data_IF_852864235303
#
_entry.id   IF_852864235303
#
_cell.length_a   1.000
_cell.length_b   1.000
_cell.length_c   1.000
_cell.angle_alpha   90.00
_cell.angle_beta   90.00
_cell.angle_gamma   90.00
#
_symmetry.space_group_name_H-M   'P 1'
#
loop_
_entity.id
_entity.type
_entity.pdbx_description
1 polymer ?
#
# COMPACT_ATOMS: atom_id res chain seq x y z
N UNK A 1 8.87 20.45 20.26
CA UNK A 1 9.65 20.82 19.06
C UNK A 1 8.66 20.69 17.57
N UNK A 2 9.04 21.48 16.57
CA UNK A 2 8.17 21.44 15.39
C UNK A 2 8.88 20.68 14.75
N UNK A 3 8.20 19.33 14.16
CA UNK A 3 8.73 18.39 13.25
C UNK A 3 9.36 18.80 12.09
N UNK A 4 8.82 20.39 11.86
CA UNK A 4 9.27 21.02 10.33
C UNK A 4 8.95 20.20 9.24
N UNK A 5 7.91 19.56 9.22
CA UNK A 5 6.61 18.61 8.08
C UNK A 5 5.19 19.35 8.65
N UNK A 6 4.91 19.58 7.40
CA UNK A 6 3.39 19.91 7.48
C UNK A 6 2.22 19.30 7.92
N UNK A 7 1.55 19.46 9.23
CA UNK A 7 0.24 18.79 9.90
C UNK A 7 0.74 18.00 10.64
N UNK A 8 1.99 17.26 10.55
CA UNK A 8 3.27 16.58 11.64
C UNK A 8 2.87 17.07 13.17
N UNK A 9 1.87 17.16 13.80
CA UNK A 9 2.29 17.56 15.00
C UNK A 9 2.06 16.99 16.39
N UNK A 10 1.37 16.01 16.33
CA UNK A 10 1.60 14.87 17.31
C UNK A 10 2.12 13.72 16.84
N UNK A 11 2.98 12.98 17.11
CA UNK A 11 3.86 11.80 16.68
C UNK A 11 4.21 11.00 17.71
N UNK A 12 4.49 9.48 17.24
CA UNK A 12 5.27 8.92 18.08
C UNK A 12 6.87 9.45 17.97
N UNK A 13 7.22 9.61 16.75
CA UNK A 13 8.84 9.36 16.47
C UNK A 13 8.58 10.92 16.73
N UNK A 14 10.17 10.72 17.29
CA UNK A 14 10.76 12.00 17.49
C UNK A 14 10.85 13.12 16.52
N UNK A 15 10.89 14.37 16.68
CA UNK A 15 11.41 16.05 15.87
C UNK A 15 12.88 15.31 15.12
N UNK A 16 13.89 14.75 15.42
CA UNK A 16 15.01 14.56 14.13
C UNK A 16 14.71 13.12 14.00
N UNK A 17 14.10 11.77 14.31
CA UNK A 17 13.88 10.82 13.75
C UNK A 17 12.80 11.37 11.86
N UNK A 18 12.36 12.05 12.03
CA UNK A 18 11.55 12.20 10.74
C UNK A 18 12.63 12.29 9.65
N UNK A 19 13.66 13.13 9.90
CA UNK A 19 14.42 13.62 8.60
C UNK A 19 15.50 12.46 8.48
N UNK A 20 15.56 11.81 9.69
CA UNK A 20 16.13 10.11 9.39
C UNK A 20 16.27 9.48 7.91
N UNK A 21 17.03 8.81 7.05
CA UNK A 21 17.18 8.04 6.09
C UNK A 21 16.04 6.89 5.81
N UNK A 22 15.55 6.53 7.39
CA UNK A 22 14.75 4.94 7.15
C UNK A 22 13.14 5.94 7.38
N UNK A 23 13.27 7.14 8.19
CA UNK A 23 11.91 7.65 8.50
C UNK A 23 11.13 8.41 7.75
N UNK A 24 12.05 9.34 6.92
CA UNK A 24 11.39 10.30 6.07
C UNK A 24 10.57 9.99 4.61
N UNK A 25 11.04 8.66 4.33
CA UNK A 25 10.31 8.08 3.23
C UNK A 25 8.92 7.49 3.62
N UNK A 26 8.55 7.51 5.13
CA UNK A 26 6.85 7.56 5.49
C UNK A 26 6.45 8.82 6.31
N UNK A 27 7.30 10.00 6.62
CA UNK A 27 7.00 10.96 7.48
C UNK A 27 6.64 12.08 6.43
N UNK A 28 7.50 12.21 5.19
CA UNK A 28 6.94 13.23 3.73
C UNK A 28 5.79 13.13 3.36
N UNK A 29 5.29 11.49 2.90
CA UNK A 29 3.89 10.84 1.99
C UNK A 29 3.05 11.59 3.58
N UNK A 30 3.41 11.25 4.84
CA UNK A 30 2.37 11.88 5.74
C UNK A 30 2.01 13.39 5.70
N UNK A 31 3.21 14.19 5.28
CA UNK A 31 2.80 15.71 5.48
C UNK A 31 2.16 15.51 4.16
N UNK A 32 2.83 15.58 3.25
CA UNK A 32 1.83 15.84 1.79
C UNK A 32 0.41 15.62 1.68
N UNK A 33 0.37 13.81 2.80
CA UNK A 33 -1.19 13.97 2.86
C UNK A 33 -2.10 14.76 3.45
N UNK A 34 -0.91 15.27 4.82
CA UNK A 34 -2.13 16.46 5.34
C UNK A 34 -2.12 17.84 4.98
N UNK A 35 -1.14 18.01 4.35
CA UNK A 35 -1.36 19.28 3.07
C UNK A 35 -2.26 19.19 2.01
N UNK A 36 -2.23 18.19 1.35
CA UNK A 36 -3.43 18.09 0.44
C UNK A 36 -4.77 17.91 1.35
N UNK A 37 -5.24 17.19 2.42
CA UNK A 37 -6.10 17.35 2.84
C UNK A 37 -6.65 18.92 3.30
N UNK A 38 -5.89 19.73 4.15
CA UNK A 38 -6.29 20.80 4.48
C UNK A 38 -6.14 21.94 3.21
N UNK A 39 -5.85 22.01 1.83
CA UNK A 39 -6.47 22.44 0.83
C UNK A 39 -6.98 21.45 0.22
N UNK A 40 -8.23 20.78 0.60
CA UNK A 40 -9.29 19.96 -0.05
C UNK A 40 -8.62 19.09 -1.48
N UNK A 41 -7.05 18.96 -1.50
CA UNK A 41 -6.64 18.38 -2.69
C UNK A 41 -7.07 16.55 -2.58
N UNK A 42 -7.69 16.10 -3.67
CA UNK A 42 -8.15 14.77 -3.48
C UNK A 42 -6.94 13.89 -4.05
N UNK A 43 -6.83 13.35 -3.58
CA UNK A 43 -5.76 11.90 -4.15
C UNK A 43 -6.15 10.92 -5.21
N UNK A 44 -5.13 10.93 -6.44
CA UNK A 44 -5.95 9.31 -7.12
C UNK A 44 -6.49 8.22 -6.06
N UNK A 45 -7.45 7.63 -6.35
CA UNK A 45 -7.90 6.41 -5.45
C UNK A 45 -8.22 5.27 -6.84
N UNK A 46 -7.70 4.37 -6.69
CA UNK A 46 -7.47 3.13 -7.03
C UNK A 46 -8.21 2.30 -6.38
N UNK A 47 -9.37 2.41 -7.69
CA UNK A 47 -10.88 0.89 -6.82
C UNK A 47 -10.85 0.28 -7.68
N UNK A 48 -11.08 -1.38 -6.70
CA UNK A 48 -11.94 -2.53 -8.10
C UNK A 48 -13.48 -2.22 -8.34
N UNK A 49 -13.84 -2.62 -9.84
CA UNK A 49 -15.21 -2.54 -10.46
C UNK A 49 -15.17 -3.69 -10.76
N UNK A 50 -16.67 -3.79 -11.15
CA UNK A 50 -16.93 -5.01 -11.88
C UNK A 50 -17.13 -4.41 -13.47
N UNK A 51 -16.67 -4.81 -14.36
CA UNK A 51 -17.28 -4.76 -15.91
C UNK A 51 -17.51 -5.82 -16.40
N UNK A 52 -18.70 -5.88 -16.43
CA UNK A 52 -19.97 -7.09 -17.36
C UNK A 52 -19.17 -8.34 -16.70
N UNK A 53 -18.26 -8.70 -15.95
CA UNK A 53 -17.84 -10.30 -14.95
C UNK A 53 -16.96 -10.16 -14.69
N UNK A 54 -15.79 -8.73 -15.28
CA UNK A 54 -14.27 -8.63 -14.96
C UNK A 54 -13.81 -7.73 -14.06
N UNK A 55 -13.71 -8.44 -13.20
CA UNK A 55 -12.69 -6.93 -12.59
C UNK A 55 -11.92 -6.35 -12.62
N UNK A 56 -11.97 -5.17 -12.88
CA UNK A 56 -10.56 -4.44 -13.32
C UNK A 56 -10.84 -2.84 -12.13
N UNK A 57 -9.41 -2.58 -12.12
CA UNK A 57 -9.11 -1.38 -11.46
C UNK A 57 -9.39 -0.32 -11.83
N UNK A 58 -9.97 0.92 -11.47
CA UNK A 58 -10.19 2.30 -12.26
C UNK A 58 -9.82 3.42 -11.60
N UNK A 59 -9.10 4.24 -11.79
CA UNK A 59 -9.19 5.82 -10.96
C UNK A 59 -9.94 6.48 -10.97
N UNK A 60 -10.30 6.89 -9.63
CA UNK A 60 -11.36 7.51 -9.34
C UNK A 60 -10.61 8.93 -8.40
N UNK A 61 -11.27 9.86 -6.98
CA UNK A 61 -10.51 10.49 -6.36
C UNK A 61 -11.27 10.19 -4.87
N UNK A 62 -10.55 10.54 -3.86
CA UNK A 62 -11.12 10.82 -2.95
C UNK A 62 -10.48 11.60 -1.82
N UNK A 63 -10.78 12.02 -0.57
CA UNK A 63 -10.43 12.87 0.08
C UNK A 63 -9.51 12.27 1.12
N UNK A 64 -8.30 13.14 1.65
CA UNK A 64 -7.79 12.66 2.92
C UNK A 64 -8.36 12.46 4.23
N UNK A 65 -9.37 13.54 4.00
CA UNK A 65 -10.39 12.70 5.23
C UNK A 65 -11.38 11.88 5.34
N UNK A 66 -11.67 11.29 3.93
CA UNK A 66 -11.70 9.71 3.85
C UNK A 66 -10.54 8.58 4.27
N UNK A 67 -9.62 9.15 4.16
CA UNK A 67 -8.47 8.36 3.64
C UNK A 67 -7.96 8.42 5.32
N UNK A 68 -8.19 9.52 6.42
CA UNK A 68 -7.79 9.11 7.37
C UNK A 68 -8.95 8.89 8.07
N UNK A 69 -10.15 8.79 7.73
CA UNK A 69 -11.05 8.29 8.79
C UNK A 69 -11.58 9.56 9.48
N UNK A 70 -10.88 10.98 9.27
CA UNK A 70 -10.81 11.94 10.73
C UNK A 70 -12.18 12.55 10.57
N UNK A 71 -13.09 12.50 9.51
CA UNK A 71 -14.48 13.41 9.20
C UNK A 71 -13.74 15.21 9.32
N UNK A 72 -14.29 15.70 10.15
CA UNK A 72 -13.62 17.37 10.43
C UNK A 72 -12.57 17.92 10.63
N UNK A 73 -12.23 16.89 11.41
CA UNK A 73 -11.16 17.31 11.80
C UNK A 73 -10.13 17.64 11.38
N UNK A 74 -8.82 18.99 11.19
CA UNK A 74 -7.71 19.36 10.93
C UNK A 74 -6.69 18.18 11.49
N UNK A 75 -5.65 18.43 10.16
CA UNK A 75 -4.38 17.87 10.93
C UNK A 75 -3.21 17.84 12.15
N UNK A 76 -3.68 18.72 12.90
CA UNK A 76 -3.43 19.11 14.28
C UNK A 76 -4.15 18.38 15.25
N UNK A 77 -5.39 18.07 14.93
CA UNK A 77 -6.03 17.63 15.61
C UNK A 77 -5.74 15.53 15.41
N UNK A 78 -5.15 15.52 14.70
CA UNK A 78 -4.16 13.80 14.33
C UNK A 78 -3.25 13.64 15.16
N UNK A 79 -3.02 12.30 15.45
CA UNK A 79 -1.64 11.74 15.76
C UNK A 79 -1.11 11.10 14.62
N UNK A 80 -0.07 11.03 14.42
CA UNK A 80 0.55 10.53 13.06
C UNK A 80 1.45 9.26 14.20
N UNK A 81 1.08 7.92 14.45
CA UNK A 81 1.85 7.17 14.83
C UNK A 81 2.22 6.27 13.57
N UNK A 82 4.02 5.75 13.34
CA UNK A 82 4.56 5.05 12.59
C UNK A 82 5.06 4.06 13.13
N UNK A 83 5.62 3.04 11.80
CA UNK A 83 5.78 1.49 12.65
C UNK A 83 4.74 1.04 13.40
N UNK A 84 3.41 1.08 13.79
CA UNK A 84 2.87 0.94 14.72
C UNK A 84 1.58 -0.18 14.42
N UNK A 85 1.41 -0.68 15.74
CA UNK A 85 0.34 -1.88 15.08
C UNK A 85 -1.03 -0.91 15.21
N UNK A 86 -1.77 -1.73 14.30
CA UNK A 86 -3.38 -1.16 14.33
C UNK A 86 -4.39 -1.83 15.29
N UNK A 87 -4.46 -1.56 16.84
CA UNK A 87 -4.78 -2.60 17.46
C UNK A 87 -6.06 -2.96 17.31
N UNK A 88 -7.12 -2.25 16.50
CA UNK A 88 -8.27 -3.03 16.46
C UNK A 88 -8.56 -4.65 15.72
N UNK A 89 -7.45 -4.46 15.09
CA UNK A 89 -7.21 -5.95 14.29
C UNK A 89 -6.77 -7.06 15.23
N UNK A 90 -5.90 -7.10 16.64
CA UNK A 90 -5.38 -7.79 17.02
C UNK A 90 -6.43 -8.90 17.21
N UNK A 91 -7.71 -8.41 17.60
CA UNK A 91 -9.22 -9.07 17.50
C UNK A 91 -8.95 -10.35 16.77
N UNK A 92 -8.47 -9.90 15.77
CA UNK A 92 -8.98 -10.94 14.32
C UNK A 92 -7.45 -12.51 14.64
N UNK A 93 -6.16 -11.86 15.69
CA UNK A 93 -4.93 -12.98 15.62
C UNK A 93 -4.94 -13.51 17.13
N UNK A 94 -4.72 -14.83 16.93
CA UNK A 94 -3.98 -15.20 18.75
C UNK A 94 -2.63 -15.13 18.82
N UNK A 95 -2.55 -14.52 17.58
CA UNK A 95 -0.45 -14.16 17.54
C UNK A 95 -0.26 -12.57 17.78
N UNK A 96 0.67 -12.00 18.32
CA UNK A 96 0.79 -10.46 17.98
C UNK A 96 0.50 -10.18 16.54
N UNK A 97 -0.03 -9.05 15.81
CA UNK A 97 0.04 -8.44 14.49
C UNK A 97 1.70 -7.82 14.35
N UNK A 98 1.53 -7.44 13.42
CA UNK A 98 2.92 -6.77 12.54
C UNK A 98 2.55 -5.57 12.80
N UNK A 99 3.33 -4.75 12.69
CA UNK A 99 2.90 -2.99 12.61
C UNK A 99 2.87 -3.01 11.39
N UNK A 100 2.02 -2.01 11.16
CA UNK A 100 1.96 -1.12 9.73
C UNK A 100 2.91 0.43 9.47
N UNK A 101 3.18 0.49 8.28
CA UNK A 101 4.17 2.06 8.48
C UNK A 101 3.00 2.82 9.43
N UNK A 102 1.99 3.44 9.18
CA UNK A 102 1.50 4.44 9.54
C UNK A 102 -0.10 4.26 10.10
N UNK A 103 -0.35 4.55 11.40
CA UNK A 103 -1.45 4.63 11.89
C UNK A 103 -1.94 6.24 12.44
N UNK A 104 -3.05 6.18 11.66
CA UNK A 104 -3.70 7.51 12.37
C UNK A 104 -4.78 7.32 13.31
N UNK A 105 -4.19 8.43 14.13
CA UNK A 105 -5.28 8.56 15.58
C UNK A 105 -6.42 9.77 15.72
N UNK A 106 -7.48 10.07 16.40
CA UNK A 106 -7.35 10.81 17.09
C UNK A 106 -6.01 11.55 18.23
N UNK A 107 -6.39 12.83 18.56
CA UNK A 107 -5.99 13.19 20.25
C UNK A 107 -6.73 12.33 21.00
N UNK A 108 -8.18 11.88 21.06
CA UNK A 108 -8.66 11.04 22.31
C UNK A 108 -8.26 9.46 22.13
N UNK A 109 -6.79 9.37 21.41
CA UNK A 109 -6.53 7.51 21.27
C UNK A 109 -7.35 6.72 20.41
N UNK A 110 -8.23 7.55 19.78
CA UNK A 110 -9.20 6.48 19.04
C UNK A 110 -8.71 6.08 17.91
N UNK A 111 -8.61 5.34 17.33
CA UNK A 111 -8.08 4.42 15.93
C UNK A 111 -8.63 4.63 15.04
N UNK A 112 -8.40 5.62 13.58
CA UNK A 112 -8.55 5.42 12.96
C UNK A 112 -8.64 5.29 11.33
N UNK A 113 -7.22 5.22 11.01
CA UNK A 113 -6.80 4.63 9.76
C UNK A 113 -5.66 4.10 10.00
N UNK A 114 -5.62 2.74 9.47
CA UNK A 114 -4.04 2.17 8.90
C UNK A 114 -3.53 2.02 7.38
N UNK A 115 -2.38 2.42 7.76
CA UNK A 115 -2.07 2.77 6.24
C UNK A 115 -0.39 1.87 5.69
N UNK A 116 -0.17 1.32 5.08
CA UNK A 116 1.25 1.85 4.38
C UNK A 116 1.53 2.65 3.30
N UNK A 117 2.84 2.80 3.42
CA UNK A 117 3.12 4.03 2.78
C UNK A 117 4.46 3.35 1.79
N UNK A 118 4.56 4.03 0.60
CA UNK A 118 5.36 3.98 -0.52
C UNK A 118 5.59 5.25 -1.05
N UNK A 119 6.88 5.90 -0.87
CA UNK A 119 7.27 7.03 -1.81
C UNK A 119 8.17 6.30 -2.71
N UNK A 120 7.51 6.44 -4.03
CA UNK A 120 7.95 5.63 -5.24
C UNK A 120 8.87 6.92 -6.37
N UNK A 121 9.66 6.71 -6.95
CA UNK A 121 9.70 7.84 -8.28
C UNK A 121 9.18 7.19 -9.56
N UNK A 122 8.78 8.08 -10.36
CA UNK A 122 8.36 8.33 -11.36
C UNK A 122 9.35 8.72 -12.89
N UNK A 123 9.83 8.03 -13.95
CA UNK A 123 9.62 6.92 -14.01
C UNK A 123 10.69 5.68 -13.34
N UNK A 124 10.30 4.62 -13.65
CA UNK A 124 11.73 3.57 -13.49
C UNK A 124 12.68 3.36 -14.22
N UNK A 125 13.96 2.76 -14.14
CA UNK A 125 14.50 2.75 -15.00
C UNK A 125 14.03 1.78 -16.22
N UNK A 126 13.47 1.10 -15.93
CA UNK A 126 12.55 -0.40 -17.16
C UNK A 126 11.66 0.66 -18.11
N UNK A 127 10.65 1.50 -17.30
CA UNK A 127 9.63 2.80 -18.18
C UNK A 127 10.42 3.81 -18.70
N UNK A 128 11.41 4.91 -18.07
CA UNK A 128 11.57 5.89 -18.38
C UNK A 128 12.26 5.76 -20.38
N UNK A 129 12.64 4.78 -21.27
CA UNK A 129 12.77 4.76 -22.26
C UNK A 129 11.15 4.30 -22.93
N UNK A 130 10.12 4.56 -22.54
CA UNK A 130 8.83 4.71 -23.23
C UNK A 130 8.24 6.48 -23.02
N UNK A 131 7.30 6.25 -23.87
CA UNK A 131 6.37 7.61 -24.38
C UNK A 131 5.91 7.65 -22.39
N UNK A 132 5.93 9.15 -21.78
CA UNK A 132 5.90 9.61 -20.57
C UNK A 132 4.18 8.68 -20.29
N UNK A 133 3.38 8.92 -21.03
CA UNK A 133 1.87 7.92 -20.84
C UNK A 133 2.12 6.49 -20.03
N UNK A 134 3.33 5.99 -20.51
CA UNK A 134 3.63 4.75 -20.12
C UNK A 134 4.86 4.30 -19.15
N UNK A 135 4.94 5.52 -18.32
CA UNK A 135 5.69 5.83 -17.50
C UNK A 135 5.03 4.81 -16.15
N UNK A 136 5.95 4.11 -15.00
CA UNK A 136 5.57 3.93 -13.89
C UNK A 136 6.27 3.71 -12.63
N UNK A 137 5.75 2.82 -11.54
CA UNK A 137 6.62 2.85 -10.71
C UNK A 137 6.89 1.61 -10.03
N UNK A 138 7.70 1.53 -9.25
CA UNK A 138 8.54 0.20 -8.74
C UNK A 138 7.52 0.06 -7.40
N UNK A 139 7.04 -1.14 -6.96
CA UNK A 139 6.00 -1.30 -5.79
C UNK A 139 7.25 -2.36 -4.84
N UNK A 140 7.09 -2.72 -4.16
CA UNK A 140 7.75 -3.53 -3.39
C UNK A 140 7.11 -3.55 -1.86
N UNK A 141 6.53 -4.59 -1.69
CA UNK A 141 5.39 -5.33 -0.73
C UNK A 141 6.22 -6.05 0.33
N UNK A 142 5.47 -5.88 1.97
CA UNK A 142 5.90 -6.69 2.83
C UNK A 142 4.39 -7.52 3.20
N UNK A 143 5.43 -9.00 3.61
CA UNK A 143 3.64 -9.69 4.49
C UNK A 143 2.66 -8.91 5.44
N UNK A 144 3.46 -8.05 6.12
CA UNK A 144 2.56 -6.95 7.08
C UNK A 144 1.15 -6.09 6.45
N UNK A 145 1.99 -5.84 5.22
CA UNK A 145 0.83 -5.13 3.94
C UNK A 145 -0.39 -6.37 3.87
N UNK A 146 0.13 -7.32 3.37
CA UNK A 146 -1.14 -8.39 2.78
C UNK A 146 -1.66 -8.81 3.63
N UNK A 147 -0.82 -8.87 5.23
CA UNK A 147 -1.97 -9.33 6.40
C UNK A 147 -2.67 -8.13 6.64
N UNK A 148 -2.43 -6.58 6.37
CA UNK A 148 -3.63 -5.98 6.65
C UNK A 148 -4.42 -5.79 6.00
N UNK A 149 -4.46 -6.19 4.28
CA UNK A 149 -4.77 -6.88 3.93
C UNK A 149 -6.45 -7.50 3.67
N UNK A 150 -5.88 -8.61 4.49
CA UNK A 150 -6.71 -9.42 4.67
C UNK A 150 -7.61 -9.20 6.02
N UNK A 151 -6.99 -8.65 6.64
CA UNK A 151 -7.58 -8.58 8.27
C UNK A 151 -8.68 -7.04 7.88
N UNK A 152 -8.27 -6.22 7.15
CA UNK A 152 -9.00 -4.81 6.84
C UNK A 152 -10.13 -5.54 5.98
N UNK A 153 -10.10 -6.75 4.62
CA UNK A 153 -11.26 -6.90 4.28
C UNK A 153 -12.41 -7.56 5.38
N UNK A 154 -11.77 -8.65 5.71
CA UNK A 154 -12.81 -9.11 7.20
C UNK A 154 -13.50 -8.53 7.66
N UNK A 155 -12.61 -7.43 8.29
CA UNK A 155 -13.32 -6.31 9.59
C UNK A 155 -14.63 -5.73 8.67
N UNK A 156 -14.57 -5.48 7.40
CA UNK A 156 -15.30 -5.16 6.65
C UNK A 156 -17.06 -5.90 6.47
N UNK A 157 -16.45 -6.95 6.75
CA UNK A 157 -18.07 -7.78 6.03
C UNK A 157 -17.70 -9.01 7.24
N UNK A 158 -17.45 -8.48 8.63
CA UNK A 158 -17.07 -9.58 9.53
C UNK A 158 -18.52 -10.58 9.95
N UNK A 159 -20.36 -9.36 9.88
CA UNK A 159 -21.33 -9.85 9.84
C UNK A 159 -22.07 -10.86 9.05
N UNK A 160 -20.97 -10.87 8.31
CA UNK A 160 -21.06 -11.59 6.44
C UNK A 160 -20.61 -12.86 7.19
N UNK A 161 -20.00 -13.25 7.89
CA UNK A 161 -18.76 -14.66 8.46
C UNK A 161 -19.31 -15.78 7.70
N UNK A 162 -20.56 -16.09 7.38
CA UNK A 162 -21.46 -17.08 7.01
C UNK A 162 -21.29 -17.49 5.42
N UNK A 163 -21.21 -16.51 4.85
CA UNK A 163 -21.23 -16.31 3.66
C UNK A 163 -20.22 -15.85 3.18
N UNK A 164 -18.66 -15.32 3.40
CA UNK A 164 -17.67 -15.45 3.56
C UNK A 164 -17.52 -17.08 3.30
N UNK A 165 -17.81 -17.62 4.47
CA UNK A 165 -17.26 -18.96 4.76
C UNK A 165 -17.91 -19.81 3.59
N UNK A 166 -19.16 -19.78 2.96
CA UNK A 166 -19.69 -20.41 1.52
C UNK A 166 -19.01 -19.99 0.23
N UNK A 167 -18.07 -18.81 0.23
CA UNK A 167 -17.83 -18.73 -0.46
C UNK A 167 -16.19 -19.41 -1.33
N UNK A 168 -15.50 -19.50 -0.07
CA UNK A 168 -14.48 -20.16 0.19
C UNK A 168 -14.05 -21.66 0.47
N UNK A 169 -15.31 -22.41 0.99
CA UNK A 169 -15.46 -24.21 1.67
C UNK A 169 -14.92 -24.71 0.24
N UNK A 170 -15.54 -24.48 -1.04
CA UNK A 170 -15.18 -25.36 -1.75
C UNK A 170 -13.63 -25.52 -2.35
N UNK A 171 -13.01 -23.92 -2.19
CA UNK A 171 -11.69 -23.94 -3.05
C UNK A 171 -10.65 -24.68 -1.63
N UNK A 172 -11.37 -24.31 -0.27
CA UNK A 172 -10.51 -24.53 0.96
C UNK A 172 -10.42 -25.55 1.50
N UNK A 173 -11.52 -26.27 1.37
CA UNK A 173 -12.05 -27.47 2.41
C UNK A 173 -10.86 -28.57 1.91
N UNK A 174 -10.94 -28.57 0.62
CA UNK A 174 -10.03 -29.55 0.15
C UNK A 174 -8.31 -29.44 0.36
N UNK A 175 -7.95 -28.55 1.20
CA UNK A 175 -6.46 -28.38 0.65
C UNK A 175 -6.07 -29.25 2.31
N UNK A 176 -5.23 -29.97 1.75
CA UNK A 176 -4.38 -30.76 2.94
C UNK A 176 -3.33 -29.90 3.87
N UNK A 177 -2.29 -29.95 2.68
CA UNK A 177 -1.54 -28.66 3.46
C UNK A 177 -1.02 -27.95 2.48
N UNK A 178 -1.22 -26.72 3.02
CA UNK A 178 -1.18 -25.57 2.85
C UNK A 178 0.49 -24.63 2.48
N UNK A 179 1.36 -25.55 2.97
CA UNK A 179 3.03 -25.72 2.29
C UNK A 179 3.22 -26.50 1.34
N UNK A 180 2.12 -27.63 0.68
CA UNK A 180 2.66 -28.39 -0.45
C UNK A 180 2.97 -27.43 -1.76
N UNK A 181 4.02 -27.21 -2.51
CA UNK A 181 3.91 -26.60 -3.67
C UNK A 181 3.14 -27.16 -4.80
N UNK A 182 3.19 -28.50 -4.75
CA UNK A 182 2.52 -29.25 -5.74
C UNK A 182 1.18 -28.84 -5.37
N UNK A 183 0.41 -29.50 -4.16
CA UNK A 183 -0.81 -28.74 -3.99
C UNK A 183 -1.40 -27.72 -4.56
N UNK A 184 -0.79 -26.71 -4.05
CA UNK A 184 -0.98 -25.45 -3.50
C UNK A 184 -0.76 -24.65 -5.41
N UNK A 185 -0.06 -25.26 -6.10
CA UNK A 185 0.01 -25.16 -7.81
C UNK A 185 -1.26 -25.08 -8.18
N UNK A 186 -1.62 -26.79 -8.15
CA UNK A 186 -2.87 -27.32 -8.63
C UNK A 186 -3.66 -26.29 -8.16
N UNK A 187 -4.46 -26.08 -7.00
CA UNK A 187 -5.24 -25.37 -6.48
C UNK A 187 -5.83 -23.68 -6.53
N UNK A 188 -4.36 -23.08 -6.77
CA UNK A 188 -4.21 -21.53 -6.95
C UNK A 188 -5.64 -21.19 -8.27
N UNK A 189 -5.80 -21.85 -8.92
CA UNK A 189 -6.47 -21.03 -9.67
C UNK A 189 -8.51 -20.98 -8.88
N UNK A 190 -8.65 -21.88 -8.30
CA UNK A 190 -9.66 -22.31 -7.62
C UNK A 190 -9.86 -21.12 -6.48
N UNK A 191 -8.60 -21.16 -6.14
CA UNK A 191 -8.60 -20.22 -4.40
C UNK A 191 -8.35 -18.65 -5.46
N UNK A 192 -8.24 -18.24 -6.43
CA UNK A 192 -8.21 -17.09 -7.33
C UNK A 192 -9.87 -17.03 -7.31
N UNK A 193 -10.46 -17.55 -8.09
CA UNK A 193 -11.56 -17.49 -8.21
C UNK A 193 -12.68 -17.00 -7.13
N UNK A 194 -12.61 -17.82 -5.88
CA UNK A 194 -13.22 -17.88 -4.88
C UNK A 194 -12.98 -16.35 -4.51
N UNK A 195 -11.54 -15.59 -4.33
CA UNK A 195 -11.20 -14.11 -3.77
C UNK A 195 -12.35 -13.47 -5.07
N UNK A 196 -12.00 -14.01 -6.49
CA UNK A 196 -12.78 -12.76 -7.38
C UNK A 196 -14.53 -12.95 -7.10
N UNK A 197 -14.99 -13.97 -6.24
CA UNK A 197 -16.55 -13.72 -6.31
C UNK A 197 -16.46 -13.27 -4.89
N UNK A 198 -15.78 -13.46 -3.92
CA UNK A 198 -15.67 -12.57 -2.81
C UNK A 198 -15.88 -10.78 -2.99
N UNK A 199 -14.89 -10.90 -3.89
CA UNK A 199 -14.48 -9.29 -3.96
C UNK A 199 -15.89 -8.59 -5.00
N UNK A 200 -15.96 -9.12 -5.81
CA UNK A 200 -17.66 -9.08 -6.85
C UNK A 200 -18.80 -8.49 -5.57
N UNK A 201 -18.61 -9.78 -4.51
CA UNK A 201 -19.72 -9.95 -3.89
C UNK A 201 -20.20 -8.45 -2.90
N UNK A 202 -18.70 -7.83 -2.17
CA UNK A 202 -18.66 -7.29 -1.51
C UNK A 202 -17.83 -6.02 -1.84
N UNK A 203 -17.56 -5.89 -3.20
CA UNK A 203 -17.12 -4.63 -3.85
C UNK A 203 -17.33 -3.15 -3.71
N UNK A 204 -18.73 -3.07 -2.97
CA UNK A 204 -18.66 -1.30 -2.27
C UNK A 204 -18.06 -1.69 -0.80
N UNK A 205 -17.13 -2.47 -0.15
CA UNK A 205 -17.04 -2.91 1.07
C UNK A 205 -15.33 -2.18 0.80
N UNK A 206 -14.79 -2.62 0.04
CA UNK A 206 -13.48 -2.11 -0.37
C UNK A 206 -13.30 -0.49 0.47
N UNK A 207 -11.58 -0.42 0.85
CA UNK A 207 -10.77 0.91 1.80
C UNK A 207 -9.71 0.76 1.47
N UNK A 208 -9.41 2.06 1.54
CA UNK A 208 -7.80 2.62 1.55
C UNK A 208 -6.98 1.59 2.46
N UNK A 209 -5.84 1.54 1.75
CA UNK A 209 -4.91 0.42 2.30
C UNK A 209 -3.07 0.60 1.91
N UNK A 210 -3.33 1.53 0.98
CA UNK A 210 -1.45 2.13 0.57
C UNK A 210 -1.97 3.42 0.52
N UNK A 211 -1.30 4.30 0.79
CA UNK A 211 -0.37 5.65 0.34
C UNK A 211 0.84 5.66 -0.45
N UNK A 212 0.17 5.38 -1.72
CA UNK A 212 1.78 5.56 -2.55
C UNK A 212 2.15 7.38 -3.18
N UNK A 213 3.19 7.77 -2.44
CA UNK A 213 3.24 9.21 -2.64
C UNK A 213 4.10 8.85 -4.40
N UNK A 214 4.07 9.51 -4.93
CA UNK A 214 4.74 9.50 -6.71
C UNK A 214 5.49 10.88 -6.51
N UNK A 215 6.62 10.71 -6.51
CA UNK A 215 7.60 12.13 -6.59
C UNK A 215 8.49 11.78 -8.58
N UNK A 216 7.98 12.60 -9.42
CA UNK A 216 8.24 12.43 -10.92
C UNK A 216 9.36 13.29 -11.05
N UNK A 217 10.77 12.58 -11.63
CA UNK A 217 12.03 13.14 -12.22
C UNK A 217 11.87 13.22 -13.93
N UNK A 218 12.45 14.45 -14.32
CA UNK A 218 13.44 14.29 -15.99
C UNK A 218 13.60 13.12 -16.25
N UNK A 219 12.83 12.30 -16.61
CA UNK A 219 13.21 11.07 -17.17
C UNK A 219 13.92 10.74 -15.94
N UNK A 220 15.05 9.27 -16.33
CA UNK A 220 16.52 9.12 -15.40
C UNK A 220 17.06 10.23 -14.36
N UNK A 221 16.83 11.53 -14.82
CA UNK A 221 17.63 13.04 -14.00
C UNK A 221 17.60 12.73 -12.68
N UNK A 222 18.22 13.01 -11.91
CA UNK A 222 17.96 13.22 -10.26
C UNK A 222 16.87 14.68 -9.70
N UNK A 223 16.96 15.59 -10.95
CA UNK A 223 16.17 16.66 -10.75
C UNK A 223 14.84 15.82 -11.10
N UNK A 224 13.55 16.48 -10.14
CA UNK A 224 12.52 16.73 -10.41
C UNK A 224 11.68 17.41 -11.17
N UNK A 225 10.61 16.70 -12.01
CA UNK A 225 9.80 17.52 -13.24
C UNK A 225 9.09 18.80 -11.99
N UNK A 226 8.66 19.73 -12.92
CA UNK A 226 7.80 21.13 -12.82
C UNK A 226 6.58 20.57 -11.51
N UNK A 227 6.12 19.65 -12.77
CA UNK A 227 4.84 18.90 -11.96
C UNK A 227 5.48 17.72 -11.25
N UNK A 228 5.99 17.68 -10.08
CA UNK A 228 6.39 16.26 -9.28
C UNK A 228 5.79 15.31 -8.70
N UNK A 229 4.56 16.13 -7.60
CA UNK A 229 4.74 15.28 -6.56
C UNK A 229 2.92 14.96 -7.03
N UNK A 230 2.23 13.99 -6.34
CA UNK A 230 1.04 13.16 -6.58
C UNK A 230 1.13 11.90 -5.33
N UNK A 231 -0.29 11.97 -4.68
CA UNK A 231 -0.64 10.45 -4.36
C UNK A 231 -1.60 9.92 -4.71
N UNK A 232 -1.04 8.52 -4.96
CA UNK A 232 -1.96 7.40 -5.03
C UNK A 232 -2.32 6.41 -4.14
N UNK A 233 -3.72 6.40 -3.77
CA UNK A 233 -4.48 5.52 -2.75
C UNK A 233 -4.85 4.25 -3.49
N UNK A 234 -4.57 3.15 -3.04
CA UNK A 234 -5.38 1.99 -3.33
C UNK A 234 -5.93 1.52 -2.53
N UNK A 235 -6.96 1.33 -2.91
CA UNK A 235 -8.12 0.40 -2.21
C UNK A 235 -7.26 -1.27 -1.67
N UNK A 236 -7.91 -2.07 -0.68
CA UNK A 236 -7.73 -3.35 -0.15
C UNK A 236 -7.57 -4.11 -1.76
N UNK A 237 -9.05 -3.63 -2.29
CA UNK A 237 -9.47 -4.80 -3.20
C UNK A 237 -8.51 -4.53 -4.72
N UNK A 238 -8.28 -3.37 -4.84
CA UNK A 238 -7.49 -2.95 -5.90
C UNK A 238 -6.03 -3.57 -5.78
N UNK A 239 -5.68 -3.52 -4.86
CA UNK A 239 -4.36 -3.74 -4.25
C UNK A 239 -4.25 -5.01 -4.23
N UNK A 240 -5.27 -5.76 -3.95
CA UNK A 240 -5.11 -7.28 -4.09
C UNK A 240 -5.04 -8.22 -5.44
N UNK A 241 -5.10 -7.18 -6.26
CA UNK A 241 -5.06 -7.41 -7.85
C UNK A 241 -3.63 -7.72 -8.04
N UNK A 242 -2.87 -6.71 -7.84
CA UNK A 242 -1.70 -6.85 -7.87
C UNK A 242 -0.92 -8.13 -8.16
N UNK A 243 -1.58 -9.58 -6.83
CA UNK A 243 -0.77 -10.98 -6.94
C UNK A 243 -2.01 -11.43 -7.56
N UNK A 244 -3.63 -11.35 -7.29
CA UNK A 244 -4.20 -12.02 -7.70
C UNK A 244 -4.19 -12.37 -9.24
N UNK A 245 -4.26 -11.29 -10.06
CA UNK A 245 -4.03 -11.74 -11.28
C UNK A 245 -3.27 -11.96 -11.85
N UNK A 246 -1.69 -12.03 -10.73
CA UNK A 246 -0.04 -13.27 -11.79
C UNK A 246 -0.68 -14.20 -11.48
N UNK A 247 -2.00 -15.11 -10.42
CA UNK A 247 -1.96 -16.30 -9.80
C UNK A 247 -3.20 -16.86 -11.60
N UNK A 248 -3.57 -16.36 -12.00
CA UNK A 248 -3.80 -16.95 -13.44
C UNK A 248 -2.73 -17.21 -14.72
N UNK A 249 -1.24 -16.96 -13.77
CA UNK A 249 -0.56 -17.65 -14.86
C UNK A 249 -0.11 -18.75 -14.91
N UNK A 250 0.13 -19.48 -15.86
CA UNK A 250 0.28 -21.39 -15.63
C UNK A 250 1.51 -21.53 -15.51
N UNK A 251 1.94 -21.76 -14.45
CA UNK A 251 3.31 -21.49 -13.56
C UNK A 251 3.24 -23.37 -13.23
N UNK A 252 5.14 -23.83 -13.07
CA UNK A 252 4.86 -25.29 -12.57
C UNK A 252 5.34 -25.40 -10.78
N UNK A 253 5.38 -23.79 -10.35
CA UNK A 253 5.62 -23.49 -8.94
C UNK A 253 5.01 -22.21 -8.41
N UNK A 254 4.75 -22.60 -7.13
CA UNK A 254 4.06 -21.25 -6.31
C UNK A 254 5.18 -19.99 -6.27
N UNK A 255 4.99 -19.07 -7.06
CA UNK A 255 5.51 -17.90 -7.53
C UNK A 255 5.19 -17.27 -6.28
N UNK A 256 5.63 -16.03 -6.15
CA UNK A 256 5.21 -15.11 -4.81
C UNK A 256 4.31 -14.39 -4.69
N UNK A 257 3.55 -13.85 -5.87
CA UNK A 257 2.27 -13.45 -5.71
C UNK A 257 1.03 -14.33 -5.62
N UNK A 258 0.93 -15.97 -6.36
CA UNK A 258 0.24 -16.93 -6.03
C UNK A 258 0.45 -17.88 -4.31
N UNK A 259 1.28 -17.12 -3.46
CA UNK A 259 1.45 -17.60 -2.37
C UNK A 259 0.60 -16.28 -1.69
N UNK A 260 0.79 -14.85 -2.11
CA UNK A 260 -0.01 -13.79 -1.15
C UNK A 260 -1.48 -13.83 -1.28
N UNK A 261 -2.03 -14.58 -2.76
CA UNK A 261 -3.23 -15.09 -2.57
C UNK A 261 -3.95 -16.05 -2.31
N UNK A 262 -2.86 -17.17 -2.11
CA UNK A 262 -3.16 -18.50 -1.22
C UNK A 262 -3.18 -17.66 0.54
N UNK A 263 -2.62 -16.68 0.97
CA UNK A 263 -2.57 -16.37 2.09
C UNK A 263 -3.81 -15.34 2.33
N UNK A 264 -4.20 -15.04 1.46
CA UNK A 264 -5.33 -13.75 1.21
C UNK A 264 -5.95 -14.86 1.55
N UNK A 265 -6.60 -15.94 0.85
CA UNK A 265 -7.73 -16.40 0.89
C UNK A 265 -7.89 -17.72 2.12
N UNK A 266 -6.55 -18.29 2.71
CA UNK A 266 -6.64 -19.20 3.71
C UNK A 266 -7.39 -18.15 4.81
N UNK A 267 -6.26 -17.15 5.15
CA UNK A 267 -7.01 -15.73 6.15
C UNK A 267 -8.79 -15.93 6.07
N UNK A 268 -9.23 -15.08 5.01
CA UNK A 268 -10.79 -14.56 4.90
C UNK A 268 -11.38 -16.38 5.35
N UNK A 269 -11.23 -17.22 4.60
CA UNK A 269 -11.62 -18.35 4.98
C UNK A 269 -11.38 -19.25 6.39
N UNK A 270 -10.52 -19.19 7.11
CA UNK A 270 -10.48 -19.14 8.79
C UNK A 270 -10.95 -18.37 9.53
N UNK A 271 -11.03 -16.96 9.33
CA UNK A 271 -11.74 -15.86 10.12
C UNK A 271 -13.23 -16.11 9.70
N UNK A 272 -13.86 -16.61 8.40
CA UNK A 272 -14.67 -16.56 8.64
C UNK A 272 -15.44 -17.94 9.29
N UNK A 273 -14.64 -18.76 9.60
CA UNK A 273 -15.08 -20.05 10.71
C UNK A 273 -14.97 -19.84 12.34
N UNK A 274 -14.09 -18.92 12.63
CA UNK A 274 -13.55 -18.97 13.67
C UNK A 274 -14.01 -17.26 14.55
N UNK A 275 -13.69 -16.34 13.36
CA UNK A 275 -13.19 -14.96 13.69
C UNK A 275 -12.46 -14.56 14.11
N UNK A 276 -11.02 -15.52 13.84
CA UNK A 276 -9.67 -15.45 14.49
C UNK A 276 -8.62 -16.18 14.08
N UNK A 277 -7.69 -16.42 14.09
CA UNK A 277 -6.70 -17.02 13.12
C UNK A 277 -5.34 -17.16 13.96
N UNK A 278 -4.45 -17.83 13.77
CA UNK A 278 -3.08 -17.88 14.09
C UNK A 278 -2.03 -17.28 12.84
N UNK A 279 -2.01 -15.86 12.51
CA UNK A 279 -1.76 -15.44 11.53
C UNK A 279 -0.21 -15.54 11.21
N UNK A 280 0.77 -15.58 11.84
CA UNK A 280 2.32 -15.58 11.79
C UNK A 280 2.58 -17.48 11.25
N UNK A 281 1.22 -18.20 11.90
CA UNK A 281 1.15 -19.54 11.24
C UNK A 281 1.30 -20.15 9.71
N UNK A 282 0.28 -18.97 9.31
CA UNK A 282 0.04 -18.98 7.83
C UNK A 282 0.91 -18.19 7.08
N UNK A 283 1.33 -17.02 7.73
CA UNK A 283 2.61 -16.57 7.05
C UNK A 283 3.95 -17.32 6.71
N UNK A 284 3.98 -18.02 8.15
CA UNK A 284 5.42 -18.74 8.22
C UNK A 284 5.53 -20.53 7.53
N UNK A 285 3.94 -20.87 7.40
CA UNK A 285 4.11 -21.79 6.90
C UNK A 285 4.37 -21.97 5.04
N UNK A 286 2.89 -21.14 4.66
CA UNK A 286 3.44 -20.42 3.74
C UNK A 286 4.31 -20.24 2.73
N UNK A 287 5.93 -20.48 2.92
CA UNK A 287 6.99 -20.21 2.34
C UNK A 287 7.65 -20.22 1.27
N UNK A 288 7.20 -21.76 1.16
CA UNK A 288 7.32 -22.21 -0.56
C UNK A 288 8.97 -22.24 -0.22
N UNK A 289 9.53 -22.40 0.78
CA UNK A 289 11.49 -22.30 0.30
C UNK A 289 11.73 -20.78 0.19
N UNK A 290 11.08 -19.42 -0.11
CA UNK A 290 11.19 -18.33 -0.44
C UNK A 290 11.71 -17.37 0.71
N UNK A 291 12.43 -16.53 0.58
CA UNK A 291 12.88 -15.47 2.03
C UNK A 291 11.17 -14.58 2.12
N UNK A 292 11.45 -14.42 3.74
CA UNK A 292 9.49 -14.03 4.07
C UNK A 292 9.89 -12.62 4.39
N UNK A 293 10.99 -11.82 3.98
CA UNK A 293 10.70 -10.52 3.83
C UNK A 293 10.50 -9.40 3.29
N UNK A 294 10.44 -10.06 1.78
CA UNK A 294 9.33 -9.48 0.38
C UNK A 294 8.54 -10.08 0.46
N UNK A 295 7.06 -9.82 0.50
CA UNK A 295 6.06 -10.74 -0.21
C UNK A 295 6.08 -10.57 -1.79
N UNK A 296 6.15 -9.73 -2.36
CA UNK A 296 6.07 -9.64 -3.58
C UNK A 296 6.90 -8.44 -4.01
N UNK A 297 6.96 -8.07 -5.36
CA UNK A 297 7.17 -6.49 -6.10
C UNK A 297 6.51 -6.56 -7.30
N UNK A 298 5.91 -5.26 -7.76
CA UNK A 298 5.57 -5.37 -9.08
C UNK A 298 6.70 -3.88 -9.96
N UNK A 299 7.27 -4.57 -11.09
CA UNK A 299 8.08 -3.42 -11.81
C UNK A 299 6.93 -2.60 -12.56
N UNK A 300 7.13 -1.10 -13.05
CA UNK A 300 6.59 0.05 -13.50
C UNK A 300 5.49 -0.36 -14.52
N UNK A 301 6.37 -1.12 -15.61
CA UNK A 301 5.36 -1.78 -17.23
C UNK A 301 4.25 -2.29 -15.97
N UNK A 302 4.29 -3.14 -15.17
CA UNK A 302 3.06 -3.61 -14.42
C UNK A 302 1.81 -2.91 -13.67
N UNK A 303 2.87 -2.14 -12.71
CA UNK A 303 2.27 -0.92 -11.80
C UNK A 303 1.04 -0.22 -12.76
N UNK A 304 2.00 0.22 -14.14
CA UNK A 304 1.20 1.28 -14.80
C UNK A 304 -0.06 0.72 -15.53
N UNK A 305 -0.76 -0.52 -15.50
CA UNK A 305 -1.60 -1.75 -15.97
C UNK A 305 -3.14 -1.24 -15.43
N UNK A 306 -2.17 -1.03 -13.63
CA UNK A 306 -3.16 -1.09 -12.96
C UNK A 306 -3.67 0.46 -12.27
N UNK A 307 -2.21 1.48 -12.57
CA UNK A 307 -2.65 3.15 -12.33
C UNK A 307 -2.94 3.56 -13.69
N UNK A 308 -3.92 3.69 -14.31
CA UNK A 308 -4.25 4.06 -15.39
C UNK A 308 -4.91 5.43 -15.55
N UNK A 309 -4.85 6.17 -14.22
CA UNK A 309 -5.08 7.57 -14.45
C UNK A 309 -4.13 8.47 -14.92
N UNK A 310 -5.04 9.72 -16.02
CA UNK A 310 -3.89 10.70 -16.77
C UNK A 310 -3.28 11.30 -16.20
N UNK A 311 -3.80 11.60 -14.61
CA UNK A 311 -3.55 12.81 -13.88
C UNK A 311 -1.72 12.45 -13.79
N UNK A 312 -1.54 10.70 -13.57
CA UNK A 312 -0.12 10.83 -13.28
C UNK A 312 0.81 10.82 -14.08
N UNK A 313 0.45 11.28 -15.45
CA UNK A 313 1.51 11.90 -16.09
C UNK A 313 1.35 13.28 -15.89
N UNK A 314 0.82 14.22 -15.59
CA UNK A 314 1.21 15.01 -15.10
C UNK A 314 1.03 15.46 -13.60
N UNK A 315 1.51 15.57 -12.56
CA UNK A 315 1.29 15.13 -11.13
C UNK A 315 0.53 16.33 -10.58
N UNK A 316 -0.75 16.52 -9.74
CA UNK A 316 -1.11 17.92 -9.62
C UNK A 316 -0.37 19.10 -8.66
N UNK A 317 0.84 17.94 -7.85
CA UNK A 317 1.76 18.99 -6.81
C UNK A 317 2.52 19.29 -8.09
N UNK A 318 3.26 20.81 -7.88
CA UNK A 318 4.36 21.34 -8.69
C UNK A 318 5.40 21.46 -7.65
N UNK A 319 6.69 20.98 -8.10
CA UNK A 319 7.65 20.75 -6.97
C UNK A 319 8.47 21.93 -5.94
N UNK A 320 7.50 23.08 -6.34
CA UNK A 320 7.72 24.27 -5.38
C UNK A 320 7.00 23.81 -4.10
N UNK A 321 6.30 22.65 -4.13
CA UNK A 321 5.05 22.59 -2.50
C UNK A 321 6.01 22.06 -1.39
N UNK A 322 7.11 21.62 -1.70
CA UNK A 322 8.45 21.55 -0.67
C UNK A 322 8.61 22.57 0.20
N UNK A 323 8.28 23.84 -0.10
CA UNK A 323 8.73 25.22 0.50
C UNK A 323 7.20 25.01 1.68
N UNK A 324 6.27 24.37 1.03
CA UNK A 324 5.43 24.76 1.67
C UNK A 324 4.80 23.18 2.59
N UNK A 325 5.65 22.61 2.65
CA UNK A 325 5.48 20.98 3.34
C UNK A 325 6.49 21.06 4.01
N UNK A 326 7.85 21.77 3.97
CA UNK A 326 9.24 21.61 4.55
C UNK A 326 9.21 23.29 5.03
N UNK A 327 9.38 22.91 6.28
CA UNK A 327 9.56 24.38 6.97
C UNK A 327 11.18 25.01 6.68
N UNK A 328 11.13 26.39 6.29
CA UNK A 328 12.79 26.50 6.28
C UNK A 328 13.38 26.22 7.12
N UNK A 329 15.15 25.88 6.65
CA UNK A 329 16.16 25.60 7.49
C UNK A 329 15.72 23.73 7.95
N UNK A 330 14.87 23.15 7.73
CA UNK A 330 14.72 21.75 8.19
C UNK A 330 15.09 20.70 6.76
N UNK A 331 15.20 21.13 5.46
CA UNK A 331 15.59 20.51 4.47
C UNK A 331 17.11 19.94 4.53
N UNK A 332 18.20 20.58 5.63
CA UNK A 332 19.13 20.79 6.13
C UNK A 332 19.54 19.41 6.76
N UNK A 333 18.63 19.09 7.77
CA UNK A 333 18.53 18.19 8.66
C UNK A 333 18.21 16.26 7.74
N UNK A 334 17.70 16.54 6.99
CA UNK A 334 17.89 15.64 5.67
C UNK A 334 19.33 15.25 5.45
N UNK A 335 20.07 13.74 5.66
CA UNK A 335 21.22 13.62 5.23
C UNK A 335 21.47 12.47 4.45
N UNK A 336 21.02 12.93 3.43
CA UNK A 336 20.99 12.10 1.83
C UNK A 336 21.95 10.95 2.17
N UNK A 337 22.45 9.52 2.00
CA UNK A 337 23.21 9.02 1.36
C UNK A 337 24.18 9.45 0.33
N UNK A 338 25.10 9.44 0.97
CA UNK A 338 26.65 9.72 -0.07
C UNK A 338 26.51 8.57 -1.14
N UNK A 339 25.71 8.70 -2.18
CA UNK A 339 26.35 7.85 -3.52
C UNK A 339 27.12 8.30 -4.57
N UNK A 340 28.35 7.67 -4.89
CA UNK A 340 29.10 8.10 -5.52
C UNK A 340 28.85 8.67 -6.93
N UNK A 341 28.20 7.54 -7.68
CA UNK A 341 27.39 7.95 -9.21
C UNK A 341 27.07 9.52 -8.63
N UNK A 342 25.85 9.76 -7.80
CA UNK A 342 25.20 11.02 -7.86
C UNK A 342 26.42 12.29 -7.37
N UNK A 343 26.94 11.84 -6.69
CA UNK A 343 28.10 13.41 -6.41
C UNK A 343 28.71 13.59 -7.68
N UNK A 344 29.39 12.39 -8.44
CA UNK A 344 30.13 12.75 -9.75
C UNK A 344 28.65 13.33 -10.75
N UNK A 345 27.36 12.78 -10.90
CA UNK A 345 26.42 13.60 -11.31
C UNK A 345 26.53 15.15 -11.57
N UNK A 346 26.61 15.76 -10.32
CA UNK A 346 26.43 16.94 -9.70
C UNK A 346 27.70 17.64 -9.97
N UNK A 347 28.88 17.45 -9.73
CA UNK A 347 30.21 17.59 -9.75
C UNK A 347 30.57 18.08 -11.37
N UNK A 348 30.10 16.77 -12.11
CA UNK A 348 30.52 17.37 -13.41
C UNK A 348 29.26 18.09 -14.26
N UNK A 349 28.31 18.29 -13.60
CA UNK A 349 27.90 19.19 -13.98
C UNK A 349 27.39 20.82 -13.72
N UNK A 350 28.12 21.40 -12.91
CA UNK A 350 28.63 22.36 -12.53
C UNK A 350 27.18 23.01 -12.51
N UNK A 351 26.09 22.66 -11.56
CA UNK A 351 25.02 23.49 -11.29
C UNK A 351 25.17 24.40 -9.92
#
# INVERSE_FOLDING_TARGET
MPTGLYGIEHSNRATEDHWGKNCFNSSFPAAMASYMMEHDIPAVYIKLEDYNGELRTVPTEISFRDVFCCGAKSAAELSFNFETVFAPYQQYSFDAIDGIDLVIKDLDGNFLSPLEVKLTVLPTDSTSRQPEAKWGCELVVRSATTSYCALGMYNTVKDKALEVRDIFEDACSSIQMWDNDYEMTHKILRISQSIDAFERRYLNRQKPLLMQTIWKTQGKSPLLAEQAFDIVIWSDYAFSRLFVDASYEVTSTMSRPMRASARLARCLWELSKSGKIRVVDIYRQMAFGNQTDKEFAIGGSKWRQYVTAERITRPILHKSVINDIIQPGYIEKLSPERRFDQTLYFTAREV
#
